data_IF_355397355326
#
_entry.id   IF_355397355326
#
_cell.length_a   1.000
_cell.length_b   1.000
_cell.length_c   1.000
_cell.angle_alpha   90.00
_cell.angle_beta   90.00
_cell.angle_gamma   90.00
#
_symmetry.space_group_name_H-M   'P 1'
#
loop_
_entity.id
_entity.type
_entity.pdbx_description
1 polymer ?
#
# COMPACT_ATOMS: atom_id res chain seq x y z
N UNK A 1 -75.72 -18.32 62.05
CA UNK A 1 -73.95 -18.59 62.49
C UNK A 1 -73.41 -17.58 61.40
N UNK A 2 -72.70 -16.76 62.24
CA UNK A 2 -71.89 -15.90 62.26
C UNK A 2 -70.46 -16.26 62.22
N UNK A 3 -69.62 -16.42 61.08
CA UNK A 3 -68.43 -16.65 61.21
C UNK A 3 -67.69 -16.03 61.09
N UNK A 4 -66.92 -15.48 62.27
CA UNK A 4 -65.91 -14.96 62.82
C UNK A 4 -64.52 -15.28 62.14
N UNK A 5 -64.37 -14.12 61.12
CA UNK A 5 -63.20 -13.89 60.65
C UNK A 5 -62.04 -13.67 61.09
N UNK A 6 -60.82 -14.23 62.10
CA UNK A 6 -59.77 -14.09 62.09
C UNK A 6 -58.84 -13.18 61.32
N UNK A 7 -58.52 -11.64 61.46
CA UNK A 7 -57.64 -10.87 61.35
C UNK A 7 -55.78 -11.16 61.56
N UNK A 8 -55.37 -12.05 60.46
CA UNK A 8 -54.03 -12.32 60.93
C UNK A 8 -53.39 -11.32 60.47
N UNK A 9 -52.63 -10.22 61.57
CA UNK A 9 -51.24 -9.10 61.04
C UNK A 9 -50.46 -10.02 60.99
N UNK A 10 -49.86 -10.41 59.77
CA UNK A 10 -48.75 -10.35 59.42
C UNK A 10 -48.08 -8.89 59.23
N UNK A 11 -46.98 -8.62 60.04
CA UNK A 11 -46.09 -7.56 59.65
C UNK A 11 -45.21 -8.32 59.36
N UNK A 12 -45.02 -8.09 57.77
CA UNK A 12 -43.96 -8.27 56.88
C UNK A 12 -43.30 -6.71 56.91
N UNK A 13 -41.40 -7.24 57.69
CA UNK A 13 -40.89 -6.36 57.97
C UNK A 13 -40.37 -5.93 56.74
N UNK A 14 -40.17 -5.24 55.65
CA UNK A 14 -39.77 -4.65 54.21
C UNK A 14 -38.64 -4.27 54.79
N UNK A 15 -37.78 -5.11 54.38
CA UNK A 15 -36.43 -4.98 54.61
C UNK A 15 -35.67 -4.04 53.15
N UNK A 16 -36.17 -2.51 53.18
CA UNK A 16 -35.95 -1.46 52.33
C UNK A 16 -34.06 -1.72 51.51
N UNK A 17 -34.41 -2.31 50.53
CA UNK A 17 -32.96 -2.81 49.58
C UNK A 17 -32.95 -1.85 49.16
N UNK A 18 -31.91 -0.84 49.32
CA UNK A 18 -31.46 0.36 48.93
C UNK A 18 -30.90 0.32 47.60
N UNK A 19 -31.51 1.01 46.81
CA UNK A 19 -31.26 0.54 45.43
C UNK A 19 -30.04 1.30 44.99
N UNK A 20 -28.46 1.18 45.57
CA UNK A 20 -27.69 2.34 45.13
C UNK A 20 -27.79 1.86 43.42
N UNK A 21 -27.85 3.61 42.81
CA UNK A 21 -27.99 3.90 41.56
C UNK A 21 -26.63 3.46 40.63
N UNK A 22 -26.43 2.47 40.05
CA UNK A 22 -25.64 2.20 39.42
C UNK A 22 -25.17 3.22 38.15
N UNK A 23 -24.08 3.62 38.07
CA UNK A 23 -23.81 4.79 37.60
C UNK A 23 -22.34 4.58 36.65
N UNK A 24 -23.09 3.68 35.20
CA UNK A 24 -22.39 3.28 34.26
C UNK A 24 -21.44 4.46 33.43
N UNK A 25 -20.14 3.95 33.13
CA UNK A 25 -19.05 4.68 32.10
C UNK A 25 -19.57 5.00 30.88
N UNK A 26 -19.11 6.12 30.17
CA UNK A 26 -19.26 6.06 28.94
C UNK A 26 -18.03 5.43 27.90
N UNK A 27 -18.85 4.64 27.12
CA UNK A 27 -17.59 3.53 26.47
C UNK A 27 -16.56 4.41 25.34
N UNK A 28 -15.16 4.46 25.35
CA UNK A 28 -14.29 4.89 25.34
C UNK A 28 -14.34 4.55 23.57
N UNK A 29 -14.11 5.81 22.83
CA UNK A 29 -13.75 4.90 21.47
C UNK A 29 -12.71 5.02 20.96
N UNK A 30 -12.03 3.47 20.28
CA UNK A 30 -11.01 3.38 19.91
C UNK A 30 -10.44 2.84 18.79
N UNK A 31 -9.46 3.44 17.76
CA UNK A 31 -9.06 2.65 16.49
C UNK A 31 -8.53 1.93 16.37
N UNK A 32 -8.75 0.86 15.00
CA UNK A 32 -7.69 -0.18 15.24
C UNK A 32 -6.74 -0.39 15.80
N UNK A 33 -6.01 0.75 15.69
CA UNK A 33 -4.26 0.58 15.73
C UNK A 33 -3.95 0.78 17.27
N UNK A 34 -4.87 1.50 18.18
CA UNK A 34 -4.95 2.58 19.41
C UNK A 34 -3.98 1.73 20.10
N UNK A 35 -4.57 0.58 20.74
CA UNK A 35 -3.53 -0.15 21.68
C UNK A 35 -2.18 -0.77 21.10
N UNK A 36 -1.46 -0.61 20.14
CA UNK A 36 -0.55 -1.36 19.07
C UNK A 36 0.51 -0.17 19.20
N UNK A 37 -0.21 1.34 19.18
CA UNK A 37 0.47 2.56 19.32
C UNK A 37 0.68 2.93 20.88
N UNK A 38 0.13 2.44 21.98
CA UNK A 38 0.18 3.04 23.14
C UNK A 38 1.22 1.71 23.83
N UNK A 39 1.16 0.36 23.60
CA UNK A 39 2.11 -0.59 23.61
C UNK A 39 3.18 -0.30 22.65
N UNK A 40 3.49 0.01 22.03
CA UNK A 40 4.73 0.71 21.07
C UNK A 40 5.49 1.81 21.91
N UNK A 41 4.73 2.93 22.32
CA UNK A 41 5.49 3.78 22.92
C UNK A 41 5.49 3.43 24.84
N UNK A 42 5.60 2.70 25.35
CA UNK A 42 5.89 1.73 26.46
C UNK A 42 7.15 1.38 26.54
N UNK A 43 7.94 1.19 25.03
CA UNK A 43 9.20 0.15 25.06
C UNK A 43 10.09 1.13 24.35
N UNK A 44 10.85 1.63 24.57
CA UNK A 44 12.27 2.03 24.07
C UNK A 44 13.11 1.34 23.31
N UNK A 45 13.75 2.35 22.15
CA UNK A 45 14.33 1.28 21.37
C UNK A 45 16.16 0.27 22.02
N UNK A 46 15.69 -0.93 21.08
CA UNK A 46 16.91 -1.55 21.84
C UNK A 46 17.80 -1.21 21.40
N UNK A 47 18.95 -0.70 21.54
CA UNK A 47 20.74 -0.60 21.04
C UNK A 47 21.42 -1.67 20.76
N UNK A 48 21.18 -3.04 22.10
CA UNK A 48 21.71 -4.29 21.39
C UNK A 48 21.30 -5.20 20.63
N UNK A 49 20.19 -4.97 19.99
CA UNK A 49 19.67 -5.97 18.73
C UNK A 49 19.79 -4.89 17.51
N UNK A 50 19.93 -6.11 16.94
CA UNK A 50 19.74 -5.05 15.25
C UNK A 50 17.97 -4.51 14.72
N UNK A 51 18.23 -4.17 13.90
CA UNK A 51 16.66 -3.63 13.53
C UNK A 51 15.72 -4.64 13.03
N UNK A 52 14.32 -4.73 13.71
CA UNK A 52 13.34 -6.14 13.55
C UNK A 52 13.00 -6.29 12.11
N UNK A 53 13.59 -5.41 11.23
CA UNK A 53 13.85 -5.86 9.36
C UNK A 53 14.81 -6.52 9.05
N UNK A 54 15.31 -6.90 9.94
CA UNK A 54 16.52 -8.15 9.20
C UNK A 54 16.28 -9.70 10.63
N UNK A 55 16.62 -10.74 9.91
CA UNK A 55 16.53 -11.94 10.90
C UNK A 55 17.33 -11.91 12.16
N UNK A 56 16.83 -12.59 13.15
CA UNK A 56 17.92 -12.07 14.27
C UNK A 56 18.94 -13.54 14.34
N UNK A 57 19.27 -13.82 13.27
CA UNK A 57 20.56 -14.57 13.44
C UNK A 57 22.31 -13.76 13.08
N UNK A 58 22.98 -14.69 13.63
CA UNK A 58 24.17 -13.35 13.54
C UNK A 58 24.79 -13.63 12.52
N UNK A 59 24.90 -14.63 11.57
CA UNK A 59 25.25 -14.61 10.03
C UNK A 59 24.02 -14.05 8.87
N UNK A 60 23.08 -13.96 9.71
CA UNK A 60 22.24 -13.00 8.49
C UNK A 60 22.27 -11.31 8.33
N UNK A 61 22.37 -11.24 9.49
CA UNK A 61 22.40 -9.63 10.01
C UNK A 61 23.24 -8.80 9.23
N UNK A 62 23.35 -7.61 8.85
CA UNK A 62 24.08 -7.31 7.29
C UNK A 62 25.16 -6.36 8.58
N UNK A 63 26.31 -6.91 8.53
CA UNK A 63 27.35 -5.59 9.28
C UNK A 63 27.63 -4.30 8.75
N UNK A 64 27.88 -4.04 7.47
CA UNK A 64 28.38 -3.19 6.94
C UNK A 64 27.04 -2.15 6.79
N UNK A 65 27.24 -1.01 6.74
CA UNK A 65 26.22 0.32 6.14
C UNK A 65 25.92 -0.18 4.41
N UNK A 66 26.80 -0.65 3.81
CA UNK A 66 26.44 -0.77 2.45
C UNK A 66 25.65 -1.96 2.41
N UNK A 67 25.84 -2.98 3.13
CA UNK A 67 25.28 -4.52 3.15
C UNK A 67 23.96 -4.01 3.51
N UNK A 68 23.64 -3.56 4.06
CA UNK A 68 22.42 -2.96 4.71
C UNK A 68 21.50 -1.63 3.63
N UNK A 69 22.20 -1.37 3.15
CA UNK A 69 21.48 -0.83 1.48
C UNK A 69 20.73 -1.67 0.66
N UNK A 70 21.38 -3.10 0.38
CA UNK A 70 21.31 -3.71 -0.62
C UNK A 70 20.14 -4.54 -0.19
N UNK A 71 19.44 -4.84 1.09
CA UNK A 71 19.06 -5.84 1.59
C UNK A 71 17.66 -5.47 1.04
N UNK A 72 16.82 -6.34 0.03
CA UNK A 72 15.53 -6.68 -0.24
C UNK A 72 14.40 -5.80 0.49
N UNK A 73 14.17 -4.60 -0.07
CA UNK A 73 13.08 -3.75 0.72
C UNK A 73 11.96 -5.14 0.31
N UNK A 74 11.12 -5.33 1.22
CA UNK A 74 10.36 -5.80 0.72
C UNK A 74 9.22 -5.17 0.36
N UNK A 75 8.93 -5.53 -1.00
CA UNK A 75 7.78 -4.54 -1.81
C UNK A 75 6.61 -4.93 -1.21
N UNK A 76 5.38 -4.03 -1.20
CA UNK A 76 4.08 -4.69 -1.74
C UNK A 76 3.92 -5.14 -2.81
N UNK A 77 3.83 -6.49 -2.53
CA UNK A 77 3.01 -7.69 -4.29
C UNK A 77 1.64 -7.05 -4.43
N UNK A 78 1.38 -6.55 -5.67
CA UNK A 78 0.06 -6.32 -6.38
C UNK A 78 -0.64 -7.44 -6.85
N UNK A 79 -0.10 -8.71 -7.00
CA UNK A 79 -0.56 -9.91 -7.54
C UNK A 79 -2.08 -10.09 -7.16
N UNK A 80 -2.31 -10.24 -5.49
CA UNK A 80 -3.26 -10.94 -5.01
C UNK A 80 -4.33 -9.37 -4.64
N UNK A 81 -3.61 -8.07 -5.01
CA UNK A 81 -4.71 -6.54 -4.51
C UNK A 81 -5.99 -6.99 -5.44
N UNK A 82 -7.01 -6.59 -5.31
CA UNK A 82 -8.50 -6.50 -5.68
C UNK A 82 -7.86 -5.75 -7.19
N UNK A 83 -8.80 -5.70 -8.27
CA UNK A 83 -8.48 -4.73 -9.14
C UNK A 83 -9.58 -3.77 -9.02
N UNK A 84 -9.28 -3.12 -8.63
CA UNK A 84 -9.77 -1.80 -8.24
C UNK A 84 -9.27 -0.30 -8.86
N UNK A 85 -9.61 0.82 -9.19
CA UNK A 85 -8.83 2.07 -9.50
C UNK A 85 -7.97 2.62 -8.47
N UNK A 86 -8.59 2.40 -6.97
CA UNK A 86 -7.78 2.82 -6.14
C UNK A 86 -6.25 2.57 -5.61
N UNK A 87 -6.07 0.39 -6.15
CA UNK A 87 -5.25 -0.09 -6.47
C UNK A 87 -4.38 0.63 -7.19
N UNK A 88 -5.04 0.85 -8.68
CA UNK A 88 -4.05 1.18 -9.64
C UNK A 88 -3.85 2.59 -9.67
N UNK A 89 -4.16 3.45 -8.59
CA UNK A 89 -3.87 4.49 -8.30
C UNK A 89 -2.50 4.61 -7.46
N UNK A 90 -2.83 3.57 -6.68
CA UNK A 90 -1.68 3.25 -5.58
C UNK A 90 -0.78 2.47 -5.63
N UNK A 91 0.07 1.93 -7.60
CA UNK A 91 0.48 1.46 -8.21
C UNK A 91 1.14 2.95 -8.79
N UNK A 92 0.53 3.43 -9.22
CA UNK A 92 1.21 4.83 -9.83
C UNK A 92 1.73 5.54 -9.14
N UNK A 93 1.23 5.73 -7.97
CA UNK A 93 2.09 6.46 -6.79
C UNK A 93 3.07 5.84 -6.40
N UNK A 94 3.26 5.00 -6.43
CA UNK A 94 4.71 3.98 -6.02
C UNK A 94 5.23 3.16 -7.60
N UNK A 95 5.05 4.19 -8.37
CA UNK A 95 6.31 3.90 -10.19
C UNK A 95 6.16 2.70 -9.91
N UNK A 96 4.84 1.42 -9.79
CA UNK A 96 5.69 0.56 -10.59
C UNK A 96 4.57 0.15 -11.71
N UNK A 97 5.17 0.06 -12.91
CA UNK A 97 4.88 0.22 -14.14
C UNK A 97 4.54 -1.33 -14.54
N UNK A 98 4.52 -2.30 -14.18
CA UNK A 98 4.26 -4.12 -14.28
C UNK A 98 3.27 -4.15 -13.46
N UNK A 99 3.28 -3.94 -12.59
CA UNK A 99 2.02 -4.28 -11.96
C UNK A 99 0.59 -3.45 -12.03
N UNK A 100 0.94 -2.23 -12.30
CA UNK A 100 -0.11 -1.13 -12.78
C UNK A 100 -0.78 -1.71 -13.95
N UNK A 101 0.43 -2.25 -14.91
CA UNK A 101 -0.20 -2.97 -16.51
C UNK A 101 -1.49 -4.33 -15.67
N UNK A 102 -0.77 -4.82 -15.15
CA UNK A 102 -1.74 -6.19 -14.68
C UNK A 102 -2.87 -5.57 -13.75
N UNK A 103 -2.91 -4.64 -13.24
CA UNK A 103 -3.90 -4.59 -12.23
C UNK A 103 -5.31 -3.56 -13.75
N UNK A 104 -4.43 -2.88 -14.56
CA UNK A 104 -5.46 -2.37 -15.38
C UNK A 104 -5.96 -3.26 -16.67
N UNK A 105 -4.95 -4.68 -16.92
CA UNK A 105 -5.51 -5.32 -17.94
C UNK A 105 -6.90 -6.30 -16.79
N UNK A 106 -6.36 -6.66 -15.59
CA UNK A 106 -7.80 -7.25 -14.98
C UNK A 106 -8.97 -6.23 -14.69
N UNK A 107 -8.22 -4.70 -14.30
CA UNK A 107 -10.05 -4.15 -14.67
C UNK A 107 -10.56 -4.04 -16.02
N UNK A 108 -10.23 -4.52 -17.07
CA UNK A 108 -10.80 -4.26 -18.42
C UNK A 108 -11.14 -5.91 -18.61
N UNK A 109 -10.54 -7.00 -17.83
CA UNK A 109 -11.07 -8.09 -18.14
C UNK A 109 -12.48 -7.65 -16.93
N UNK A 110 -12.52 -7.71 -16.06
CA UNK A 110 -14.17 -7.05 -15.59
C UNK A 110 -15.06 -6.19 -15.65
N UNK A 111 -14.72 -5.50 -16.90
CA UNK A 111 -15.31 -4.81 -17.79
C UNK A 111 -15.76 -3.45 -16.49
N UNK A 112 -15.07 -2.96 -16.06
CA UNK A 112 -15.06 -1.70 -14.72
C UNK A 112 -14.53 -0.47 -15.65
N UNK A 113 -15.38 0.57 -15.19
CA UNK A 113 -14.88 2.09 -16.26
C UNK A 113 -13.71 2.36 -15.02
N UNK A 114 -12.84 3.08 -15.62
CA UNK A 114 -11.54 3.61 -15.07
C UNK A 114 -12.03 5.27 -15.20
N UNK A 115 -11.93 5.99 -14.62
CA UNK A 115 -11.98 7.57 -14.53
C UNK A 115 -10.73 7.94 -15.69
N UNK A 116 -11.16 8.95 -16.28
CA UNK A 116 -10.22 9.71 -16.85
C UNK A 116 -8.65 10.59 -16.50
N UNK A 117 -8.96 10.61 -15.25
CA UNK A 117 -7.35 10.68 -14.27
C UNK A 117 -6.88 10.36 -14.26
N UNK A 118 -7.32 9.12 -13.83
CA UNK A 118 -6.57 7.82 -13.35
C UNK A 118 -5.91 7.38 -14.76
N UNK A 119 -6.98 7.41 -15.86
CA UNK A 119 -6.00 6.91 -17.47
C UNK A 119 -5.09 7.76 -17.80
N UNK A 120 -4.90 9.02 -17.68
CA UNK A 120 -3.87 10.26 -17.54
C UNK A 120 -2.65 9.82 -16.82
N UNK A 121 -2.76 9.78 -15.51
CA UNK A 121 -1.99 9.43 -14.93
C UNK A 121 -1.24 8.04 -14.95
N UNK A 122 -2.05 7.11 -15.66
CA UNK A 122 -1.00 5.60 -15.63
C UNK A 122 -0.61 5.60 -16.88
N UNK A 123 -0.73 6.60 -18.42
CA UNK A 123 -0.07 6.85 -19.64
C UNK A 123 0.77 7.51 -19.39
N UNK A 124 0.98 8.52 -18.25
CA UNK A 124 2.55 9.38 -17.74
C UNK A 124 3.42 8.39 -17.24
N UNK A 125 2.73 7.55 -16.50
CA UNK A 125 3.39 6.91 -15.77
C UNK A 125 4.15 5.89 -16.62
N UNK A 126 3.73 5.24 -17.79
CA UNK A 126 4.25 4.31 -19.04
C UNK A 126 4.86 5.27 -20.16
N UNK A 127 4.42 6.20 -20.20
CA UNK A 127 5.60 6.96 -21.20
C UNK A 127 6.80 7.39 -20.86
N UNK A 128 7.27 7.98 -19.53
CA UNK A 128 8.01 8.50 -18.77
C UNK A 128 8.79 6.98 -18.45
N UNK A 129 8.46 5.81 -17.99
CA UNK A 129 9.26 4.75 -17.95
C UNK A 129 9.27 3.97 -19.17
N UNK A 130 8.89 4.10 -20.40
CA UNK A 130 9.29 3.33 -21.57
C UNK A 130 8.14 1.91 -21.24
N UNK A 131 7.63 1.69 -20.66
CA UNK A 131 6.67 0.54 -19.65
C UNK A 131 7.44 -0.38 -19.54
N UNK A 132 8.67 0.02 -18.64
CA UNK A 132 9.12 -0.88 -18.44
C UNK A 132 9.66 -0.35 -16.42
N UNK A 133 9.66 -1.09 -15.81
CA UNK A 133 10.06 -0.76 -14.22
C UNK A 133 11.19 -0.09 -14.41
N UNK A 134 12.19 0.48 -13.55
CA UNK A 134 13.49 0.42 -13.05
C UNK A 134 14.17 -0.31 -12.30
N UNK A 135 14.96 -0.99 -13.08
CA UNK A 135 15.74 -2.21 -12.81
C UNK A 135 16.68 -1.93 -11.61
N UNK A 136 16.29 -2.13 -10.17
CA UNK A 136 16.95 -1.72 -9.24
C UNK A 136 18.47 -3.05 -8.76
N UNK A 137 19.35 -2.78 -9.23
CA UNK A 137 20.72 -3.57 -8.63
C UNK A 137 20.30 -4.56 -7.55
N UNK A 138 19.83 -5.42 -7.58
CA UNK A 138 19.73 -6.11 -5.83
C UNK A 138 20.79 -7.18 -5.01
N UNK A 139 21.92 -6.38 -5.91
CA UNK A 139 23.29 -6.62 -5.32
C UNK A 139 24.27 -5.68 -5.63
N UNK A 140 25.12 -5.59 -4.13
CA UNK A 140 26.25 -4.68 -4.97
C UNK A 140 27.13 -5.08 -5.79
N UNK A 141 27.46 -6.17 -6.21
CA UNK A 141 28.61 -6.48 -7.30
C UNK A 141 27.63 -6.53 -8.59
N UNK A 142 26.29 -5.86 -8.85
CA UNK A 142 25.69 -6.09 -10.04
C UNK A 142 25.22 -4.01 -10.42
N UNK A 143 25.56 -3.98 -8.98
CA UNK A 143 25.74 -2.08 -9.42
C UNK A 143 26.84 -1.59 -9.92
N UNK A 144 27.86 -2.13 -9.49
CA UNK A 144 28.98 -1.64 -10.11
C UNK A 144 29.42 -2.48 -11.05
N UNK A 145 29.09 -3.79 -11.85
CA UNK A 145 29.18 -4.30 -13.07
C UNK A 145 27.85 -3.26 -13.45
N UNK A 146 27.47 -2.78 -13.24
CA UNK A 146 26.14 -2.12 -14.65
C UNK A 146 26.60 -0.78 -14.93
N UNK A 147 27.07 0.05 -13.45
CA UNK A 147 28.34 1.10 -13.77
C UNK A 147 29.14 1.16 -14.80
N UNK A 148 30.17 0.43 -14.45
CA UNK A 148 31.23 -0.03 -15.47
C UNK A 148 30.78 -0.16 -17.17
N UNK A 149 29.52 -0.84 -17.00
CA UNK A 149 28.83 -1.35 -18.85
C UNK A 149 28.30 0.06 -19.55
N UNK A 150 27.74 0.83 -18.30
CA UNK A 150 26.64 1.89 -18.79
C UNK A 150 27.89 3.08 -18.83
N UNK A 151 28.88 3.37 -18.38
CA UNK A 151 30.58 3.77 -18.71
C UNK A 151 30.95 3.71 -20.13
N UNK A 152 30.73 2.68 -20.51
CA UNK A 152 31.02 2.52 -21.79
C UNK A 152 29.87 2.98 -23.09
N UNK A 153 28.75 2.47 -22.53
CA UNK A 153 27.52 2.48 -23.50
C UNK A 153 27.15 3.91 -23.46
N UNK A 154 27.41 5.40 -22.52
CA UNK A 154 27.35 6.19 -22.68
C UNK A 154 27.88 7.04 -23.85
N UNK A 155 29.02 6.10 -24.28
CA UNK A 155 29.59 6.82 -25.67
C UNK A 155 29.22 6.48 -27.14
N UNK A 156 28.29 5.21 -27.01
CA UNK A 156 27.47 4.76 -27.90
C UNK A 156 26.11 4.75 -27.96
N UNK A 157 26.06 6.08 -28.84
CA UNK A 157 24.06 6.67 -29.57
C UNK A 157 23.12 6.92 -28.71
N UNK A 158 22.67 7.73 -29.11
CA UNK A 158 21.27 8.05 -28.87
C UNK A 158 20.55 7.02 -29.50
N UNK A 159 20.17 6.06 -28.73
CA UNK A 159 19.09 5.31 -29.87
C UNK A 159 17.52 5.47 -29.34
N UNK A 160 16.63 5.37 -30.39
CA UNK A 160 15.72 5.24 -30.24
C UNK A 160 15.09 4.25 -29.29
N UNK A 161 14.82 4.38 -28.32
CA UNK A 161 14.46 3.35 -26.93
C UNK A 161 12.48 3.17 -26.88
N UNK A 162 11.91 4.15 -27.72
CA UNK A 162 10.32 3.89 -27.76
C UNK A 162 9.92 2.78 -28.89
N UNK A 163 9.21 1.88 -27.74
CA UNK A 163 8.16 1.34 -28.31
C UNK A 163 6.89 1.21 -29.11
N UNK A 164 7.09 1.44 -30.66
CA UNK A 164 5.94 1.10 -31.70
C UNK A 164 5.04 0.12 -31.01
N UNK A 165 3.86 0.60 -30.99
CA UNK A 165 2.83 -0.29 -30.61
C UNK A 165 2.45 -0.87 -29.66
N UNK A 166 3.46 0.08 -28.45
CA UNK A 166 3.77 -0.70 -27.07
C UNK A 166 2.23 -0.47 -26.28
N UNK A 167 2.30 -0.80 -24.99
CA UNK A 167 1.12 -0.61 -23.78
C UNK A 167 0.43 0.86 -24.08
N UNK A 168 1.84 2.02 -24.09
CA UNK A 168 1.34 3.23 -23.71
C UNK A 168 0.29 3.70 -25.10
N UNK A 169 0.42 3.15 -26.41
CA UNK A 169 -0.07 3.61 -27.35
C UNK A 169 -1.67 3.02 -26.94
N UNK A 170 -1.79 1.68 -26.95
CA UNK A 170 -2.84 1.04 -26.55
C UNK A 170 -3.77 1.40 -25.83
N UNK A 171 -3.31 1.58 -24.78
CA UNK A 171 -4.07 2.60 -23.50
C UNK A 171 -4.47 4.23 -24.35
N UNK A 172 -3.82 4.34 -24.88
CA UNK A 172 -4.02 5.82 -25.76
C UNK A 172 -5.24 6.09 -26.13
N UNK A 173 -4.61 4.95 -27.21
CA UNK A 173 -6.36 4.69 -28.02
C UNK A 173 -7.97 4.11 -27.48
N UNK A 174 -7.51 3.44 -26.31
CA UNK A 174 -8.41 2.54 -25.46
C UNK A 174 -9.06 4.02 -25.04
N UNK A 175 -8.57 5.24 -24.86
CA UNK A 175 -8.93 6.11 -23.89
C UNK A 175 -9.92 6.70 -24.95
N UNK A 176 -11.42 7.44 -24.75
CA UNK A 176 -12.80 7.70 -25.32
C UNK A 176 -12.43 9.02 -25.70
N UNK A 177 -11.46 10.21 -24.80
CA UNK A 177 -12.14 11.55 -25.39
C UNK A 177 -9.99 11.69 -25.26
N UNK A 178 -9.10 12.08 -26.48
CA UNK A 178 -8.02 12.41 -26.02
C UNK A 178 -8.03 13.79 -25.87
N UNK A 179 -7.32 14.08 -24.33
CA UNK A 179 -6.76 15.43 -23.75
C UNK A 179 -5.58 15.84 -24.84
N UNK A 180 -5.03 17.36 -24.45
CA UNK A 180 -4.33 17.48 -25.16
C UNK A 180 -2.95 17.18 -23.92
N UNK A 181 -3.28 17.04 -22.96
CA UNK A 181 -1.95 16.04 -21.84
C UNK A 181 -2.21 14.89 -22.31
N UNK A 182 -2.73 14.16 -23.07
CA UNK A 182 -1.97 12.79 -23.02
C UNK A 182 -1.49 12.81 -24.75
N UNK A 183 -1.94 13.69 -25.28
CA UNK A 183 -1.01 13.76 -26.87
C UNK A 183 0.39 14.93 -25.68
N UNK A 184 0.90 15.25 -24.97
CA UNK A 184 1.59 16.09 -24.61
C UNK A 184 2.71 14.83 -23.99
N UNK A 185 2.07 13.68 -23.15
CA UNK A 185 2.75 13.09 -22.40
C UNK A 185 3.41 11.73 -23.55
N UNK A 186 2.52 11.31 -24.89
CA UNK A 186 2.98 10.47 -25.33
C UNK A 186 4.34 11.22 -26.60
N UNK A 187 4.25 12.28 -26.73
CA UNK A 187 4.86 13.00 -27.45
C UNK A 187 6.30 12.94 -27.14
N UNK A 188 6.26 13.55 -25.41
CA UNK A 188 7.24 13.71 -24.32
C UNK A 188 8.10 12.21 -24.28
N UNK A 189 6.81 11.52 -24.36
CA UNK A 189 7.77 9.71 -23.90
C UNK A 189 8.37 9.38 -25.20
N UNK A 190 8.05 9.92 -26.15
CA UNK A 190 8.52 9.30 -27.66
C UNK A 190 10.09 10.11 -28.22
N UNK A 191 10.11 11.31 -27.59
CA UNK A 191 11.27 12.37 -27.87
C UNK A 191 12.52 11.73 -27.03
N UNK A 192 12.20 10.91 -25.86
CA UNK A 192 13.17 10.43 -24.59
C UNK A 192 14.27 9.83 -24.89
#
# INVERSE_FOLDING_TARGET
MVISSCQVVTQTKEKSRDVQKIVIPKRIKRGPTDILEALSQTVGKDYTAPAYRYIDDPYLIPTSTYAKSFMPHVEKGFDKAPANESTLLECVKLRKVTSAMSVYGKILDEGATVSSDAFQQLLDLLCIYNCQNVDVPSTPEEYFYQRDLDSSRNQKSIKNTWKLDGMAEKIFNDMKEKTPEAYCSLIQGAAK
#
